data_IF_464230559616
#
_entry.id   IF_464230559616
#
_cell.length_a   1.000
_cell.length_b   1.000
_cell.length_c   1.000
_cell.angle_alpha   90.00
_cell.angle_beta   90.00
_cell.angle_gamma   90.00
#
_symmetry.space_group_name_H-M   'P 1'
#
loop_
_entity.id
_entity.type
_entity.pdbx_description
1 polymer ?
#
# COMPACT_ATOMS: atom_id res chain seq x y z
N UNK A 1 38.25 -22.07 4.43
CA UNK A 1 38.23 -20.88 4.49
C UNK A 1 36.81 -20.24 3.19
N UNK A 2 35.48 -20.38 3.69
CA UNK A 2 34.83 -20.28 2.68
C UNK A 2 34.34 -19.24 2.15
N UNK A 3 34.28 -18.39 1.55
CA UNK A 3 34.04 -17.33 1.00
C UNK A 3 32.74 -17.13 1.28
N UNK A 4 32.39 -15.88 1.63
CA UNK A 4 30.39 -15.28 2.02
C UNK A 4 29.99 -14.58 0.77
N UNK A 5 29.34 -15.60 -0.37
CA UNK A 5 29.13 -14.65 -1.41
C UNK A 5 27.63 -13.98 -1.05
N UNK A 6 27.86 -12.88 -0.86
CA UNK A 6 26.76 -11.62 -0.04
C UNK A 6 26.23 -11.53 -1.60
N UNK A 7 25.25 -12.24 -1.40
CA UNK A 7 23.86 -11.83 -1.96
C UNK A 7 23.11 -10.38 -1.93
N UNK A 8 23.92 -9.24 -2.18
CA UNK A 8 22.80 -8.10 -2.03
C UNK A 8 21.84 -8.05 -2.61
N UNK A 9 20.76 -8.55 -2.64
CA UNK A 9 19.56 -8.43 -3.40
C UNK A 9 19.70 -6.93 -2.97
N UNK A 10 20.10 -6.47 -4.63
CA UNK A 10 19.68 -5.06 -5.26
C UNK A 10 18.39 -4.96 -5.20
N UNK A 11 17.63 -4.62 -4.65
CA UNK A 11 16.07 -4.44 -4.63
C UNK A 11 16.15 -2.96 -5.05
N UNK A 12 16.54 -3.09 -6.88
CA UNK A 12 16.27 -2.16 -7.55
C UNK A 12 15.02 -0.92 -6.53
N UNK A 13 15.25 0.50 -6.27
CA UNK A 13 14.71 1.13 -6.12
C UNK A 13 13.21 1.97 -7.13
N UNK A 14 12.24 0.87 -6.56
CA UNK A 14 10.85 1.38 -7.22
C UNK A 14 10.14 2.50 -7.46
N UNK A 15 11.87 3.71 -7.41
CA UNK A 15 11.24 5.22 -8.03
C UNK A 15 12.06 5.04 -8.87
N UNK A 16 11.89 5.62 -10.25
CA UNK A 16 12.60 5.80 -11.39
C UNK A 16 12.84 7.11 -10.91
N UNK A 17 14.02 7.59 -11.57
CA UNK A 17 14.48 8.99 -10.76
C UNK A 17 13.77 10.01 -11.90
N UNK A 18 13.07 9.68 -13.11
CA UNK A 18 11.97 10.36 -13.20
C UNK A 18 10.82 10.83 -12.77
N UNK A 19 10.36 10.05 -11.49
CA UNK A 19 9.38 10.33 -10.61
C UNK A 19 9.74 11.38 -9.56
N UNK A 20 10.91 11.63 -9.22
CA UNK A 20 11.74 12.25 -8.13
C UNK A 20 11.24 14.09 -8.69
N UNK A 21 10.52 14.29 -7.43
CA UNK A 21 10.07 15.88 -7.25
C UNK A 21 10.78 16.29 -6.28
N UNK A 22 11.58 17.72 -6.14
CA UNK A 22 12.29 18.80 -5.77
C UNK A 22 11.00 19.69 -5.13
N UNK A 23 10.99 19.70 -3.83
CA UNK A 23 9.75 20.85 -3.02
C UNK A 23 10.69 21.91 -2.26
N UNK A 24 10.33 22.67 -1.82
CA UNK A 24 10.76 23.85 -0.90
C UNK A 24 9.73 23.46 0.36
N UNK A 25 10.31 23.70 1.71
CA UNK A 25 9.39 23.77 2.75
C UNK A 25 8.97 25.33 2.53
N UNK A 26 7.51 25.40 2.75
CA UNK A 26 6.88 26.54 2.48
C UNK A 26 6.38 26.84 4.06
N UNK A 27 5.46 27.83 4.12
CA UNK A 27 4.21 28.20 5.20
C UNK A 27 3.41 28.54 4.96
N UNK A 28 2.47 27.77 6.44
CA UNK A 28 0.76 28.14 6.61
C UNK A 28 1.01 29.51 7.78
N UNK A 29 0.71 30.26 7.69
CA UNK A 29 -0.23 31.29 8.70
C UNK A 29 -1.60 30.68 9.07
N UNK A 30 -2.04 31.05 10.24
CA UNK A 30 -3.23 30.83 10.56
C UNK A 30 -3.62 32.52 11.56
N UNK A 31 -4.74 33.39 11.46
CA UNK A 31 -5.47 34.87 12.18
C UNK A 31 -6.04 34.09 13.00
N UNK A 32 -6.06 34.85 13.99
CA UNK A 32 -5.04 36.10 14.22
C UNK A 32 -4.02 36.51 14.37
N UNK A 33 -3.23 35.53 14.49
CA UNK A 33 -1.41 35.06 15.06
C UNK A 33 -0.21 35.61 14.84
N UNK A 34 -0.90 35.17 13.12
CA UNK A 34 -0.31 35.46 11.85
C UNK A 34 0.86 34.70 11.61
N UNK A 35 1.52 34.05 13.06
CA UNK A 35 2.35 32.99 13.37
C UNK A 35 2.55 32.00 12.07
N UNK A 36 4.06 31.91 11.74
CA UNK A 36 4.78 30.89 10.51
C UNK A 36 4.42 29.65 11.10
N UNK A 37 4.03 28.31 10.70
CA UNK A 37 3.74 27.22 10.60
C UNK A 37 4.48 26.86 9.32
N UNK A 38 5.40 25.71 9.45
CA UNK A 38 6.03 25.17 8.35
C UNK A 38 5.50 23.91 7.48
N UNK A 39 5.23 24.18 6.23
CA UNK A 39 4.36 23.64 5.05
C UNK A 39 4.94 23.02 4.41
N UNK A 40 4.53 21.92 3.86
CA UNK A 40 4.95 21.21 2.53
C UNK A 40 3.70 20.90 1.94
N UNK A 41 3.85 21.50 0.87
CA UNK A 41 2.49 21.32 -0.11
C UNK A 41 2.67 20.84 -1.37
N UNK A 42 1.89 19.40 -1.67
CA UNK A 42 2.14 18.56 -2.65
C UNK A 42 1.03 19.33 -3.52
N UNK A 43 1.69 19.27 -4.86
CA UNK A 43 0.66 19.90 -6.03
C UNK A 43 0.74 19.03 -7.25
N UNK A 44 -0.14 18.53 -8.45
CA UNK A 44 0.13 18.27 -9.79
C UNK A 44 -1.08 16.59 -9.41
N UNK A 45 -1.58 16.20 -11.07
CA UNK A 45 -2.18 14.84 -11.73
C UNK A 45 -1.34 13.46 -10.85
N UNK A 46 0.08 14.04 -10.92
CA UNK A 46 0.79 12.85 -10.50
C UNK A 46 0.62 12.13 -8.90
N UNK A 47 -0.06 13.08 -8.26
CA UNK A 47 -0.94 12.39 -7.12
C UNK A 47 -2.28 11.50 -6.82
N UNK A 48 -2.60 11.88 -8.04
CA UNK A 48 -3.95 11.17 -8.40
C UNK A 48 -3.10 9.44 -8.64
N UNK A 49 -2.36 9.79 -10.04
CA UNK A 49 -1.24 8.20 -10.28
C UNK A 49 -0.86 7.77 -9.51
N UNK A 50 -0.38 8.26 -7.93
CA UNK A 50 0.32 7.51 -7.31
C UNK A 50 -0.89 7.06 -6.14
N UNK A 51 -2.18 7.13 -6.53
CA UNK A 51 -2.88 6.82 -5.40
C UNK A 51 -3.45 7.65 -4.38
N UNK A 52 -2.95 9.30 -4.15
CA UNK A 52 -3.39 10.35 -3.10
C UNK A 52 -4.68 10.78 -3.77
N UNK A 53 -5.83 10.31 -4.28
CA UNK A 53 -6.85 10.84 -4.82
C UNK A 53 -7.70 11.22 -3.99
N UNK A 54 -8.34 12.87 -4.71
CA UNK A 54 -9.05 13.60 -3.69
C UNK A 54 -10.37 12.78 -2.77
N UNK A 55 -9.96 12.79 -1.64
CA UNK A 55 -10.88 11.90 -0.65
C UNK A 55 -10.12 10.61 0.36
N UNK A 56 -8.97 10.27 -0.55
CA UNK A 56 -7.99 8.90 -0.04
C UNK A 56 -7.76 9.46 1.54
N UNK A 57 -7.77 8.57 2.00
CA UNK A 57 -6.81 8.66 3.56
C UNK A 57 -5.49 8.12 3.48
N UNK A 58 -4.62 8.77 4.40
CA UNK A 58 -3.33 8.85 4.47
C UNK A 58 -2.90 8.71 5.58
N UNK A 59 -2.21 7.87 5.81
CA UNK A 59 -1.16 7.42 7.03
C UNK A 59 0.12 8.53 6.71
N UNK A 60 0.63 9.25 8.19
CA UNK A 60 1.88 9.93 7.99
C UNK A 60 2.62 9.25 9.13
N UNK A 61 3.87 8.99 8.37
CA UNK A 61 4.81 8.78 9.79
C UNK A 61 6.01 9.96 9.71
N UNK A 62 6.10 10.03 10.69
CA UNK A 62 7.62 11.07 10.75
C UNK A 62 8.37 10.41 11.66
N UNK A 63 9.87 10.61 11.35
CA UNK A 63 11.29 10.41 11.25
C UNK A 63 12.24 11.40 11.34
N UNK A 64 13.36 11.31 11.94
CA UNK A 64 14.15 12.31 11.92
C UNK A 64 14.94 12.64 10.33
N UNK A 65 14.60 13.55 10.00
CA UNK A 65 15.17 13.64 8.28
C UNK A 65 14.13 13.42 7.69
N UNK A 66 13.14 12.66 7.98
CA UNK A 66 12.13 11.93 7.03
C UNK A 66 10.58 12.00 7.31
N UNK A 67 9.78 12.01 6.38
CA UNK A 67 8.34 11.40 6.02
C UNK A 67 8.23 11.07 5.16
N UNK A 68 7.61 9.57 5.70
CA UNK A 68 6.61 8.65 5.05
C UNK A 68 5.24 8.78 4.76
N UNK A 69 4.57 9.42 3.64
CA UNK A 69 2.79 9.30 3.04
C UNK A 69 2.48 8.21 2.38
N UNK A 70 2.02 7.51 3.28
CA UNK A 70 0.92 6.27 2.48
C UNK A 70 -0.66 6.56 2.47
N UNK A 71 -0.94 6.51 0.89
CA UNK A 71 -2.17 6.30 0.73
C UNK A 71 -2.96 4.98 1.47
N UNK A 72 -4.02 5.17 2.38
CA UNK A 72 -5.19 3.60 2.52
C UNK A 72 -5.74 3.73 1.32
N UNK A 73 -5.30 2.20 0.90
CA UNK A 73 -5.83 1.93 -0.31
C UNK A 73 -7.44 1.72 0.20
N UNK A 74 -8.31 1.48 -0.25
CA UNK A 74 -9.90 1.05 0.35
C UNK A 74 -9.21 -0.29 0.59
N UNK A 75 -9.69 -1.13 1.71
CA UNK A 75 -9.25 -2.19 2.15
C UNK A 75 -10.02 -3.52 0.71
N UNK A 76 -9.83 -3.76 -0.29
CA UNK A 76 -10.64 -4.14 -0.85
C UNK A 76 -11.91 -5.36 0.08
N UNK A 77 -12.71 -4.59 0.05
CA UNK A 77 -13.98 -5.36 0.64
C UNK A 77 -13.73 -6.82 0.31
N UNK A 78 -13.55 -7.17 1.72
CA UNK A 78 -12.86 -8.88 1.46
C UNK A 78 -13.78 -9.84 0.69
N UNK A 79 -12.86 -9.61 -0.66
CA UNK A 79 -13.91 -10.39 -1.91
C UNK A 79 -15.34 -11.59 -1.09
N UNK A 80 -15.91 -11.17 -1.64
CA UNK A 80 -17.34 -12.51 -1.41
C UNK A 80 -16.34 -13.70 -1.39
N UNK A 81 -15.57 -14.26 -2.73
CA UNK A 81 -15.03 -15.34 -2.22
C UNK A 81 -14.33 -15.50 -1.67
N UNK A 82 -13.11 -14.31 -0.62
CA UNK A 82 -12.03 -14.49 0.38
C UNK A 82 -13.20 -15.01 1.36
N UNK A 83 -14.26 -14.23 1.23
CA UNK A 83 -15.16 -14.65 2.73
C UNK A 83 -15.81 -16.20 2.61
N UNK A 84 -15.99 -16.44 1.78
CA UNK A 84 -16.15 -17.91 1.24
C UNK A 84 -15.15 -18.67 1.73
N UNK A 85 -13.76 -18.69 1.26
CA UNK A 85 -12.95 -19.19 1.62
C UNK A 85 -12.41 -19.31 3.11
N UNK A 86 -12.51 -18.21 3.83
CA UNK A 86 -12.62 -18.50 5.01
C UNK A 86 -13.77 -19.13 6.14
N UNK A 87 -15.14 -19.02 5.29
CA UNK A 87 -16.04 -19.98 5.81
C UNK A 87 -15.63 -21.29 5.77
N UNK A 88 -15.11 -21.72 4.66
CA UNK A 88 -14.75 -23.29 4.35
C UNK A 88 -13.31 -23.99 5.21
N UNK A 89 -12.72 -23.01 5.27
CA UNK A 89 -11.65 -23.57 6.50
C UNK A 89 -12.00 -23.23 8.23
N UNK A 90 -13.09 -22.65 8.05
CA UNK A 90 -13.82 -23.09 9.40
C UNK A 90 -14.51 -24.60 9.60
N UNK A 91 -14.44 -25.29 8.41
CA UNK A 91 -15.11 -26.57 8.33
C UNK A 91 -14.19 -27.66 8.55
N UNK A 92 -14.67 -28.97 9.63
CA UNK A 92 -13.90 -30.02 9.13
C UNK A 92 -13.22 -30.82 7.86
N UNK A 93 -12.08 -31.44 7.76
CA UNK A 93 -11.27 -31.85 6.82
C UNK A 93 -11.94 -32.30 5.84
N UNK A 94 -12.58 -33.25 6.00
CA UNK A 94 -13.79 -33.77 5.36
C UNK A 94 -14.61 -33.27 4.71
N UNK A 95 -15.18 -32.15 5.38
CA UNK A 95 -15.99 -31.36 4.42
C UNK A 95 -15.16 -30.10 3.38
N UNK A 96 -14.33 -30.00 4.01
CA UNK A 96 -12.99 -29.24 3.22
C UNK A 96 -12.70 -30.29 2.01
N UNK A 97 -12.49 -31.23 1.99
CA UNK A 97 -12.20 -32.01 0.97
C UNK A 97 -13.07 -32.32 -0.34
N UNK A 98 -14.44 -32.58 0.42
CA UNK A 98 -15.73 -32.35 -1.03
C UNK A 98 -16.24 -31.25 -1.40
N UNK A 99 -15.66 -29.72 -0.99
CA UNK A 99 -15.76 -28.53 -1.36
C UNK A 99 -14.76 -28.56 -2.56
N UNK A 100 -13.40 -29.26 -2.17
CA UNK A 100 -12.12 -28.76 -3.16
C UNK A 100 -12.32 -29.78 -4.36
N UNK A 101 -12.80 -30.96 -3.90
CA UNK A 101 -12.85 -31.76 -5.05
C UNK A 101 -14.34 -31.18 -5.67
N UNK A 102 -15.46 -30.44 -5.22
CA UNK A 102 -16.81 -29.95 -6.43
C UNK A 102 -16.41 -28.21 -7.04
N UNK A 103 -15.11 -27.78 -6.67
CA UNK A 103 -14.81 -26.65 -6.97
C UNK A 103 -14.03 -27.44 -8.62
N UNK A 104 -12.99 -28.37 -8.51
CA UNK A 104 -12.44 -29.19 -9.82
C UNK A 104 -13.14 -29.77 -10.27
N UNK A 105 -14.08 -30.29 -10.46
CA UNK A 105 -15.25 -30.44 -10.96
C UNK A 105 -15.84 -29.28 -12.14
N UNK A 106 -15.95 -27.86 -11.45
CA UNK A 106 -16.77 -27.03 -11.82
C UNK A 106 -15.32 -26.21 -12.66
N UNK A 107 -14.12 -25.77 -12.00
CA UNK A 107 -13.62 -25.99 -12.96
C UNK A 107 -13.01 -26.10 -14.45
N UNK A 108 -13.81 -27.20 -14.91
CA UNK A 108 -13.04 -27.99 -15.80
C UNK A 108 -11.72 -28.32 -16.13
N UNK A 109 -11.96 -29.55 -15.16
CA UNK A 109 -11.35 -30.09 -15.14
C UNK A 109 -10.38 -31.18 -16.15
N UNK A 110 -9.21 -30.59 -17.27
CA UNK A 110 -8.99 -31.19 -18.31
C UNK A 110 -9.05 -32.50 -18.37
#
# INVERSE_FOLDING_TARGET
>A
MTTPHSIAEFTDPEVSPTNNRHLTVSYASRYPDYTRIPAITLKGQWLEASGFATGTEVDVKVMNGCIVLTAQQPQPDESELMQSLRQVCKLSARKQKQVQAFISVMAGSK
#
